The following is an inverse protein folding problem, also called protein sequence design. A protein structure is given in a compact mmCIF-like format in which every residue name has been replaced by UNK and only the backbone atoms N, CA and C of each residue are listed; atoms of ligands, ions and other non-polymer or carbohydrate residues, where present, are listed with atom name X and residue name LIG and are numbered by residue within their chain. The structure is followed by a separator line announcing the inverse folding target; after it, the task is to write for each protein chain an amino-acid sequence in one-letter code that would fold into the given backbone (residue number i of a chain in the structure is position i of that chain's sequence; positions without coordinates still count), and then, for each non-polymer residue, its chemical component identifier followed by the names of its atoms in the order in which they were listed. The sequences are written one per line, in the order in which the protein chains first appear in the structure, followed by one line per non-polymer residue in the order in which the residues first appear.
data_IF_049273898636
#
_entry.id   IF_049273898636
#
_cell.length_a   1.000
_cell.length_b   1.000
_cell.length_c   1.000
_cell.angle_alpha   90.00
_cell.angle_beta   90.00
_cell.angle_gamma   90.00
#
_symmetry.space_group_name_H-M   'P 1'
#
loop_
_entity.id
_entity.type
_entity.pdbx_description
1 polymer ?
#
# COMPACT_ATOMS: atom_id res chain seq x y z
N UNK A 1 2.45 26.54 -11.84
CA UNK A 1 2.87 25.83 -12.16
C UNK A 1 2.29 25.28 -13.65
N UNK A 2 3.12 25.18 -14.68
CA UNK A 2 2.82 24.82 -15.78
C UNK A 2 2.43 23.13 -15.72
N UNK A 3 0.84 22.97 -16.14
CA UNK A 3 0.39 21.43 -16.68
C UNK A 3 1.92 20.50 -16.81
N UNK A 4 2.31 19.53 -16.15
CA UNK A 4 3.06 18.80 -17.34
C UNK A 4 2.22 18.06 -18.60
N UNK A 5 2.74 18.32 -19.28
CA UNK A 5 2.14 17.96 -21.01
C UNK A 5 2.84 16.30 -20.88
N UNK A 6 1.58 15.57 -21.86
CA UNK A 6 2.22 14.49 -22.51
C UNK A 6 2.82 15.42 -23.37
N UNK A 7 4.09 14.80 -24.52
CA UNK A 7 4.49 15.20 -25.27
C UNK A 7 4.20 15.83 -26.34
N UNK A 8 4.24 16.54 -27.11
CA UNK A 8 3.50 17.30 -28.40
C UNK A 8 3.47 16.41 -29.32
N UNK A 9 2.25 16.02 -29.70
CA UNK A 9 2.00 15.47 -30.92
C UNK A 9 2.05 16.29 -32.53
N UNK A 10 3.16 15.47 -32.95
CA UNK A 10 3.36 16.54 -34.73
C UNK A 10 2.03 16.84 -35.25
N UNK A 11 1.43 15.55 -35.29
CA UNK A 11 0.03 15.04 -36.47
C UNK A 11 -1.12 16.15 -35.81
N UNK A 12 -1.70 15.28 -34.43
CA UNK A 12 -2.94 15.86 -33.60
C UNK A 12 -2.77 17.43 -33.39
N UNK A 13 -1.47 17.88 -33.28
CA UNK A 13 -1.59 19.12 -32.70
C UNK A 13 -1.05 20.24 -33.20
N UNK A 14 -0.10 19.96 -34.16
CA UNK A 14 1.44 21.23 -34.84
C UNK A 14 0.79 21.24 -36.29
N UNK A 15 0.27 19.81 -36.96
CA UNK A 15 0.37 20.01 -38.00
C UNK A 15 -1.67 20.47 -38.49
N UNK A 16 -2.60 20.52 -37.50
CA UNK A 16 -3.91 21.30 -38.02
C UNK A 16 -3.11 22.52 -37.55
N UNK A 17 -2.70 23.40 -37.08
CA UNK A 17 -2.40 24.91 -37.16
C UNK A 17 -1.38 25.48 -38.02
N UNK A 18 -0.38 24.73 -39.01
CA UNK A 18 -0.15 24.26 -39.85
C UNK A 18 -1.01 24.63 -41.22
N UNK A 19 -1.61 23.70 -41.14
CA UNK A 19 -2.87 23.44 -42.32
C UNK A 19 -3.83 24.74 -42.39
N UNK A 20 -4.49 25.68 -40.82
CA UNK A 20 -5.11 26.03 -41.07
C UNK A 20 -4.34 27.58 -40.97
N UNK A 21 -3.38 28.16 -40.71
CA UNK A 21 -2.66 29.09 -40.99
C UNK A 21 -1.73 29.63 -41.96
N UNK A 22 -0.83 28.48 -42.07
CA UNK A 22 0.14 28.55 -42.72
C UNK A 22 0.35 28.08 -44.80
N UNK A 23 -0.59 26.59 -44.76
CA UNK A 23 -0.35 26.33 -46.14
C UNK A 23 -0.65 27.12 -46.85
N UNK A 24 -1.58 27.93 -46.84
CA UNK A 24 -2.14 28.67 -48.03
C UNK A 24 -1.08 29.30 -48.67
N UNK A 25 0.29 29.66 -48.25
CA UNK A 25 1.54 30.17 -48.65
C UNK A 25 2.44 29.22 -48.90
N UNK A 26 2.31 28.41 -48.18
CA UNK A 26 3.33 27.53 -47.94
C UNK A 26 3.12 25.85 -48.33
N UNK A 27 2.89 25.32 -49.31
CA UNK A 27 2.26 24.33 -49.81
C UNK A 27 2.51 24.48 -51.43
N UNK A 28 3.14 22.90 -51.79
CA UNK A 28 3.18 22.50 -53.38
C UNK A 28 4.10 23.36 -53.20
N UNK A 29 4.51 22.67 -55.04
CA UNK A 29 5.81 22.97 -55.58
C UNK A 29 6.04 24.33 -55.77
N UNK A 30 5.06 25.34 -55.37
CA UNK A 30 5.35 26.78 -55.52
C UNK A 30 4.96 27.36 -54.18
N UNK A 31 5.92 27.07 -53.30
CA UNK A 31 5.80 26.97 -52.02
C UNK A 31 6.66 28.61 -51.49
N UNK A 32 6.40 29.26 -51.14
CA UNK A 32 6.88 30.96 -50.65
C UNK A 32 8.16 30.40 -49.75
N UNK A 33 9.48 30.59 -50.82
CA UNK A 33 10.72 30.31 -49.96
C UNK A 33 10.89 28.73 -50.16
N UNK A 34 10.63 28.05 -51.03
CA UNK A 34 10.53 27.02 -51.21
C UNK A 34 10.39 25.91 -49.92
N UNK A 35 9.65 26.50 -48.61
CA UNK A 35 9.10 26.04 -47.49
C UNK A 35 8.30 24.95 -47.47
N UNK A 36 7.64 24.47 -47.84
CA UNK A 36 6.58 23.58 -47.57
C UNK A 36 6.14 23.41 -46.14
N UNK A 37 4.62 23.20 -45.24
CA UNK A 37 4.80 22.82 -44.11
C UNK A 37 3.31 21.83 -44.03
N UNK A 38 3.25 21.44 -45.04
CA UNK A 38 2.10 19.90 -45.32
C UNK A 38 2.63 18.84 -44.44
N UNK A 39 3.33 18.33 -43.99
CA UNK A 39 3.62 17.48 -43.47
C UNK A 39 4.96 17.54 -42.70
N UNK A 40 5.15 16.51 -41.49
CA UNK A 40 6.11 17.03 -40.60
C UNK A 40 7.45 16.80 -41.52
N UNK A 41 8.04 15.60 -42.29
CA UNK A 41 8.55 15.04 -43.51
C UNK A 41 9.45 16.78 -44.22
N UNK A 42 8.66 17.58 -44.66
CA UNK A 42 8.54 18.70 -45.49
C UNK A 42 9.04 20.19 -44.50
N UNK A 43 8.33 20.07 -43.24
CA UNK A 43 8.93 21.40 -42.23
C UNK A 43 10.41 20.73 -42.05
N UNK A 44 10.51 19.47 -41.37
CA UNK A 44 11.70 19.33 -41.22
C UNK A 44 13.41 19.31 -42.13
N UNK A 45 12.68 19.35 -43.61
CA UNK A 45 13.33 19.51 -44.53
C UNK A 45 13.74 21.15 -44.43
N UNK A 46 13.02 21.75 -43.93
CA UNK A 46 13.30 23.70 -44.47
C UNK A 46 13.31 23.81 -45.75
N UNK A 47 13.60 25.14 -46.04
CA UNK A 47 13.17 25.72 -47.73
C UNK A 47 14.55 26.45 -47.57
N UNK A 48 14.68 27.34 -48.61
CA UNK A 48 15.40 28.13 -49.42
C UNK A 48 16.69 28.54 -48.00
N UNK A 49 16.50 28.88 -46.92
CA UNK A 49 16.83 29.58 -45.81
C UNK A 49 17.31 28.10 -45.20
N UNK A 50 17.63 27.15 -45.38
CA UNK A 50 17.83 26.06 -44.75
C UNK A 50 17.09 25.33 -43.69
N UNK A 51 17.65 24.70 -42.53
CA UNK A 51 16.36 24.27 -41.63
C UNK A 51 15.96 25.66 -41.05
N UNK A 52 14.48 25.31 -40.76
CA UNK A 52 13.63 26.16 -40.32
C UNK A 52 13.41 26.25 -38.62
N UNK A 53 13.51 24.96 -38.41
CA UNK A 53 13.29 24.32 -37.30
C UNK A 53 14.90 23.60 -36.72
N UNK A 54 15.48 24.04 -35.81
CA UNK A 54 16.37 23.45 -34.47
C UNK A 54 16.08 22.68 -33.66
N UNK A 55 15.90 21.00 -33.36
CA UNK A 55 15.17 20.65 -32.66
C UNK A 55 15.79 20.82 -31.14
N UNK A 56 15.33 20.92 -29.63
CA UNK A 56 15.81 21.16 -28.17
C UNK A 56 16.08 23.21 -28.60
N UNK A 57 16.07 23.85 -29.31
CA UNK A 57 16.19 25.31 -29.56
C UNK A 57 15.40 26.10 -30.23
N UNK A 58 13.39 26.12 -29.73
CA UNK A 58 13.04 26.69 -30.58
C UNK A 58 13.48 27.93 -30.54
N UNK A 59 14.13 28.68 -29.78
CA UNK A 59 14.76 30.80 -29.74
C UNK A 59 15.70 30.46 -30.64
N UNK A 60 15.95 29.72 -31.28
CA UNK A 60 17.07 29.73 -32.74
C UNK A 60 16.60 29.07 -34.26
N UNK A 61 15.17 28.44 -33.89
CA UNK A 61 14.14 28.00 -35.07
C UNK A 61 14.05 29.43 -35.81
N UNK A 62 13.84 29.40 -37.25
CA UNK A 62 13.47 30.51 -37.28
C UNK A 62 11.74 30.32 -37.60
N UNK A 63 11.17 29.03 -37.48
CA UNK A 63 9.88 29.08 -37.75
C UNK A 63 9.29 29.67 -36.47
N UNK A 64 9.64 29.16 -35.41
CA UNK A 64 9.42 29.89 -33.64
C UNK A 64 9.82 31.18 -33.88
N UNK A 65 10.89 32.64 -34.12
CA UNK A 65 11.59 33.24 -34.35
C UNK A 65 10.02 34.15 -35.01
N UNK A 66 9.72 34.04 -36.26
CA UNK A 66 8.63 34.47 -37.61
C UNK A 66 7.54 34.62 -37.16
N UNK A 67 6.86 33.37 -36.53
CA UNK A 67 5.38 33.55 -35.71
C UNK A 67 5.29 34.31 -34.56
N UNK A 68 6.04 34.37 -33.53
CA UNK A 68 6.66 34.49 -32.00
C UNK A 68 6.82 36.77 -32.43
N UNK A 69 7.45 36.61 -33.47
CA UNK A 69 7.69 38.36 -34.17
C UNK A 69 6.47 38.81 -34.64
N UNK A 70 5.18 38.21 -34.96
CA UNK A 70 4.00 38.34 -36.00
C UNK A 70 4.16 38.77 -37.83
N UNK A 71 5.68 38.23 -37.43
CA UNK A 71 5.82 38.19 -39.29
C UNK A 71 5.19 37.22 -40.25
N UNK A 72 4.78 36.30 -39.24
CA UNK A 72 3.98 35.15 -40.18
C UNK A 72 3.21 34.31 -39.20
N UNK A 73 1.65 34.07 -39.60
CA UNK A 73 1.63 34.57 -41.00
C UNK A 73 1.28 36.35 -41.03
N UNK A 74 1.70 36.40 -42.76
CA UNK A 74 1.12 38.06 -42.89
C UNK A 74 -0.35 38.41 -42.64
N UNK A 75 -0.64 39.00 -42.47
CA UNK A 75 -1.78 39.83 -42.24
C UNK A 75 -3.20 40.11 -40.61
N UNK A 76 -4.17 39.97 -40.87
CA UNK A 76 -5.03 39.44 -39.98
C UNK A 76 -5.24 38.54 -38.98
N UNK A 77 -4.60 37.22 -39.76
CA UNK A 77 -4.54 35.91 -39.37
C UNK A 77 -3.15 35.17 -38.52
N UNK A 78 -3.16 36.01 -37.18
CA UNK A 78 -2.11 35.89 -36.18
C UNK A 78 -2.25 34.92 -35.86
N UNK A 79 -1.22 33.64 -35.01
CA UNK A 79 -1.39 32.47 -34.14
C UNK A 79 -1.90 33.15 -32.78
N UNK A 80 -2.65 32.76 -32.27
CA UNK A 80 -2.84 32.81 -30.67
C UNK A 80 -1.77 31.99 -30.14
N UNK A 81 -1.43 32.89 -28.67
CA UNK A 81 -0.34 32.71 -27.91
C UNK A 81 0.00 31.15 -27.58
N UNK A 82 -1.07 30.39 -27.57
CA UNK A 82 -1.35 29.12 -26.72
C UNK A 82 -0.80 28.57 -28.35
N UNK A 83 -0.76 28.92 -29.44
CA UNK A 83 -0.64 28.15 -30.69
C UNK A 83 1.20 28.10 -30.51
N UNK A 84 1.39 29.76 -30.67
CA UNK A 84 2.99 29.79 -30.63
C UNK A 84 3.74 28.94 -29.28
N UNK A 85 3.15 28.88 -28.08
CA UNK A 85 3.56 28.18 -27.12
C UNK A 85 3.85 26.83 -27.25
N UNK A 86 2.70 26.25 -27.62
CA UNK A 86 2.57 24.88 -28.40
C UNK A 86 3.81 24.20 -28.99
N UNK A 87 3.76 25.46 -30.60
CA UNK A 87 4.89 25.15 -31.32
C UNK A 87 6.58 25.11 -30.56
N UNK A 88 6.67 25.99 -30.00
CA UNK A 88 8.11 26.40 -28.73
C UNK A 88 8.06 24.89 -28.43
N UNK A 89 6.88 24.40 -27.62
CA UNK A 89 7.17 23.27 -26.53
C UNK A 89 7.48 22.11 -27.82
N UNK A 90 6.53 22.00 -28.94
CA UNK A 90 7.17 20.76 -29.91
C UNK A 90 8.39 20.48 -30.23
N UNK A 91 9.15 22.07 -30.64
CA UNK A 91 10.50 22.19 -30.89
C UNK A 91 11.64 21.47 -29.75
N UNK A 92 10.94 22.39 -28.42
CA UNK A 92 12.18 22.16 -27.18
C UNK A 92 12.11 20.90 -26.93
N UNK A 93 10.60 19.32 -27.54
CA UNK A 93 10.78 18.15 -27.20
C UNK A 93 11.42 17.46 -28.42
N UNK A 94 11.94 18.06 -28.65
CA UNK A 94 12.83 17.80 -29.74
C UNK A 94 12.36 17.79 -31.40
N UNK A 95 11.20 18.33 -31.60
CA UNK A 95 10.60 18.34 -32.58
C UNK A 95 10.18 16.79 -33.44
N UNK A 96 9.46 15.99 -32.21
CA UNK A 96 9.45 14.78 -32.81
C UNK A 96 8.26 14.55 -33.66
N UNK A 97 7.88 13.07 -34.73
CA UNK A 97 7.03 13.17 -35.57
C UNK A 97 5.15 12.90 -34.58
N UNK A 98 6.03 12.11 -33.81
CA UNK A 98 4.95 11.68 -32.73
C UNK A 98 5.46 11.97 -31.42
N UNK A 99 4.28 12.30 -30.29
CA UNK A 99 4.68 13.00 -28.89
C UNK A 99 5.51 11.82 -28.35
N UNK A 100 6.58 12.81 -28.20
CA UNK A 100 7.81 11.71 -27.18
C UNK A 100 6.96 11.63 -25.83
N UNK A 101 6.83 10.14 -25.48
CA UNK A 101 6.67 9.68 -24.38
C UNK A 101 7.98 9.76 -23.30
N UNK A 102 7.93 10.43 -22.27
CA UNK A 102 8.86 10.42 -21.88
C UNK A 102 9.39 8.94 -21.52
N UNK A 103 10.94 8.56 -22.64
CA UNK A 103 11.11 6.94 -21.89
C UNK A 103 11.59 6.60 -20.68
N UNK A 104 11.05 5.94 -19.91
CA UNK A 104 10.96 5.58 -19.20
C UNK A 104 12.66 4.74 -19.02
N UNK A 105 13.39 4.89 -17.97
CA UNK A 105 14.23 3.44 -18.30
C UNK A 105 14.06 2.30 -18.21
N UNK A 106 14.27 1.80 -18.55
CA UNK A 106 14.49 -0.31 -18.99
C UNK A 106 13.58 -0.51 -18.40
N UNK A 107 13.86 -0.54 -16.45
CA UNK A 107 12.98 -1.05 -15.67
C UNK A 107 11.82 -0.47 -15.33
N UNK A 108 11.41 0.27 -15.96
CA UNK A 108 9.83 1.64 -15.53
C UNK A 108 9.24 1.29 -16.80
N UNK A 109 7.90 1.37 -16.39
CA UNK A 109 6.95 1.60 -17.61
C UNK A 109 6.17 3.29 -17.36
N UNK A 110 6.23 3.91 -18.37
CA UNK A 110 5.31 5.09 -18.34
C UNK A 110 3.59 5.25 -18.55
N UNK A 111 2.73 5.53 -17.31
CA UNK A 111 1.46 5.55 -17.39
C UNK A 111 0.78 6.65 -17.34
N UNK A 112 0.19 7.34 -18.26
CA UNK A 112 -0.42 8.41 -18.75
C UNK A 112 -2.33 8.69 -17.72
N UNK A 113 -2.30 7.70 -17.96
CA UNK A 113 -3.89 7.86 -17.12
C UNK A 113 -3.82 7.09 -15.78
N UNK A 114 -3.40 8.52 -14.65
CA UNK A 114 -3.00 7.81 -13.15
C UNK A 114 -4.77 8.03 -12.49
N UNK A 115 -5.12 6.97 -12.21
CA UNK A 115 -5.96 7.26 -11.23
C UNK A 115 -6.57 8.18 -9.96
N UNK A 116 -7.36 8.49 -9.73
CA UNK A 116 -7.87 9.77 -8.12
C UNK A 116 -6.95 9.10 -7.08
N UNK A 117 -7.07 7.53 -6.76
CA UNK A 117 -6.58 7.38 -5.57
C UNK A 117 -5.15 6.93 -5.40
N UNK A 118 -4.25 7.45 -6.50
CA UNK A 118 -3.19 7.75 -6.53
C UNK A 118 -2.47 9.05 -6.32
N UNK A 119 -1.41 8.85 -5.03
CA UNK A 119 -1.05 9.75 -4.31
C UNK A 119 0.26 9.62 -5.11
N UNK A 120 0.66 10.35 -5.98
CA UNK A 120 2.12 10.58 -6.22
C UNK A 120 3.11 11.12 -5.63
N UNK A 121 3.88 10.64 -5.28
CA UNK A 121 5.06 12.03 -4.41
C UNK A 121 6.39 11.82 -5.39
N UNK A 122 6.60 12.95 -6.06
CA UNK A 122 7.91 13.53 -6.90
C UNK A 122 8.20 12.29 -7.80
N UNK A 123 7.03 11.92 -8.44
CA UNK A 123 6.96 10.53 -9.72
C UNK A 123 6.58 11.66 -11.10
N UNK A 124 7.22 12.70 -11.37
CA UNK A 124 6.76 13.95 -12.31
C UNK A 124 7.26 13.00 -13.63
N UNK A 125 7.66 12.27 -14.01
CA UNK A 125 7.74 11.52 -14.92
C UNK A 125 6.67 10.38 -15.51
N UNK A 126 6.20 9.85 -14.69
CA UNK A 126 4.95 9.08 -14.32
C UNK A 126 5.17 7.82 -14.67
N UNK A 127 7.10 7.57 -14.20
CA UNK A 127 7.36 6.39 -14.54
C UNK A 127 7.24 5.70 -13.22
N UNK A 128 7.05 3.70 -13.37
CA UNK A 128 6.69 3.05 -12.49
C UNK A 128 7.61 2.21 -12.87
N UNK A 129 8.16 1.30 -11.44
CA UNK A 129 8.73 0.31 -11.54
C UNK A 129 8.42 -0.89 -12.03
N UNK A 130 8.74 -1.84 -12.68
CA UNK A 130 8.06 -2.96 -13.66
C UNK A 130 7.42 -4.09 -12.53
N UNK A 131 8.97 -4.11 -11.85
CA UNK A 131 8.60 -5.77 -10.69
C UNK A 131 7.28 -4.72 -9.63
N UNK A 132 7.27 -3.67 -8.92
CA UNK A 132 6.14 -3.33 -8.10
C UNK A 132 4.97 -3.37 -9.07
N UNK A 133 4.66 -3.24 -10.28
CA UNK A 133 3.28 -2.80 -11.13
C UNK A 133 3.01 -4.49 -11.02
N UNK A 134 4.25 -5.45 -11.33
CA UNK A 134 3.69 -6.74 -11.00
C UNK A 134 3.32 -7.20 -10.10
N UNK A 135 3.64 -7.26 -9.22
CA UNK A 135 2.81 -7.29 -7.80
C UNK A 135 1.67 -7.30 -7.63
N UNK A 136 1.42 -6.09 -8.09
CA UNK A 136 0.20 -5.03 -7.66
C UNK A 136 -0.79 -6.44 -8.73
N UNK A 137 -0.12 -6.31 -10.34
CA UNK A 137 -0.91 -7.35 -11.39
C UNK A 137 -1.72 -8.66 -10.26
N UNK A 138 -0.20 -9.42 -10.10
CA UNK A 138 -0.60 -10.63 -9.56
C UNK A 138 -1.15 -10.54 -7.97
N UNK A 139 -1.58 -9.43 -7.62
CA UNK A 139 -2.77 -9.70 -6.52
C UNK A 139 -3.74 -9.55 -7.12
N UNK A 140 -4.09 -9.15 -8.33
CA UNK A 140 -5.69 -8.77 -8.76
C UNK A 140 -5.60 -9.95 -9.49
N UNK A 141 -5.04 -10.59 -9.98
CA UNK A 141 -5.21 -11.82 -10.18
C UNK A 141 -5.45 -13.05 -9.30
N UNK A 142 -5.22 -13.29 -8.18
CA UNK A 142 -4.99 -13.97 -7.22
C UNK A 142 -5.60 -14.02 -6.50
N UNK A 143 -6.69 -12.85 -6.25
CA UNK A 143 -7.67 -12.58 -5.84
C UNK A 143 -9.04 -12.28 -6.77
N UNK A 144 -9.26 -12.69 -7.79
CA UNK A 144 -10.11 -12.15 -8.69
C UNK A 144 -10.80 -10.57 -8.98
N UNK A 145 -9.79 -9.94 -8.65
CA UNK A 145 -10.50 -8.47 -8.69
C UNK A 145 -10.58 -7.84 -10.06
N UNK A 146 -11.87 -7.03 -9.70
CA UNK A 146 -12.09 -6.57 -10.96
C UNK A 146 -11.62 -4.90 -11.21
N UNK A 147 -10.34 -4.41 -11.60
CA UNK A 147 -9.60 -3.57 -11.36
C UNK A 147 -9.33 -3.72 -12.99
N UNK A 148 -8.62 -2.27 -13.64
CA UNK A 148 -9.28 -2.58 -14.98
C UNK A 148 -7.32 -1.92 -15.60
N UNK A 149 -6.88 -0.99 -14.28
CA UNK A 149 -5.61 -0.35 -13.93
C UNK A 149 -4.94 -0.70 -12.80
N UNK A 150 -3.89 -1.39 -12.65
CA UNK A 150 -3.41 -1.91 -11.67
C UNK A 150 -3.06 -0.70 -10.26
N UNK A 151 -2.68 0.31 -10.84
CA UNK A 151 -2.49 1.60 -10.09
C UNK A 151 -4.09 2.00 -9.46
N UNK A 152 -5.29 1.47 -9.03
CA UNK A 152 -6.16 1.64 -9.23
C UNK A 152 -7.00 0.51 -7.99
N UNK A 153 -5.58 0.19 -7.63
CA UNK A 153 -6.06 -1.32 -6.60
C UNK A 153 -5.39 -0.35 -5.30
N UNK A 154 -6.56 -0.61 -4.41
CA UNK A 154 -6.22 0.35 -3.15
C UNK A 154 -6.08 1.72 -2.74
N UNK A 155 -5.33 2.09 -2.10
CA UNK A 155 -4.79 3.72 -2.47
C UNK A 155 -3.04 3.43 -2.56
N UNK A 156 -2.37 4.03 -2.75
CA UNK A 156 -1.09 3.65 -3.59
C UNK A 156 -0.37 5.14 -3.42
N UNK A 157 0.88 5.41 -2.55
CA UNK A 157 1.63 6.54 -2.66
C UNK A 157 3.28 6.00 -3.55
N UNK A 158 3.34 6.61 -4.07
CA UNK A 158 4.72 6.59 -4.83
C UNK A 158 5.41 7.28 -5.05
N UNK A 159 7.06 6.75 -4.96
CA UNK A 159 8.01 7.68 -4.74
C UNK A 159 9.03 7.32 -5.83
N UNK A 160 9.52 8.32 -6.29
CA UNK A 160 10.81 8.55 -7.25
C UNK A 160 10.07 6.83 -8.03
N UNK A 161 8.93 6.77 -8.26
CA UNK A 161 8.64 5.25 -9.40
C UNK A 161 8.36 3.58 -8.46
N UNK A 162 8.66 3.79 -7.23
CA UNK A 162 8.26 3.07 -6.18
C UNK A 162 7.20 2.91 -5.36
N UNK A 163 6.62 1.70 -5.55
CA UNK A 163 5.44 2.24 -4.33
C UNK A 163 6.10 2.41 -2.78
N UNK A 164 5.27 2.88 -2.08
CA UNK A 164 6.33 3.38 -0.67
C UNK A 164 5.31 3.33 0.40
N UNK A 165 3.95 3.77 -0.02
CA UNK A 165 2.37 3.02 0.77
C UNK A 165 1.27 2.45 0.31
N UNK A 166 0.61 1.39 0.77
CA UNK A 166 -0.07 0.89 0.17
C UNK A 166 -1.68 0.59 1.10
N UNK A 167 -2.92 0.71 0.88
CA UNK A 167 -3.89 0.95 1.53
C UNK A 167 -4.54 0.19 0.94
N UNK A 168 -4.76 -1.25 1.43
CA UNK A 168 -5.96 -2.16 0.77
C UNK A 168 -6.57 -2.74 1.85
N UNK A 169 -6.82 -1.89 2.75
CA UNK A 169 -8.08 -2.27 3.91
C UNK A 169 -9.59 -2.41 3.55
N UNK A 170 -10.19 -2.94 3.46
CA UNK A 170 -11.80 -3.55 2.86
C UNK A 170 -12.23 -2.60 3.45
N UNK A 171 -13.11 -2.00 2.51
CA UNK A 171 -14.53 -0.81 2.86
C UNK A 171 -15.30 -0.81 1.63
N UNK A 172 -16.55 -1.33 2.58
CA UNK A 172 -17.40 -1.08 1.47
C UNK A 172 -17.85 -0.70 0.29
N UNK A 173 -17.09 0.33 0.34
CA UNK A 173 -17.89 1.68 -0.88
C UNK A 173 -16.26 1.21 -1.70
N UNK A 174 -15.26 0.66 -1.06
CA UNK A 174 -13.70 0.73 -1.72
C UNK A 174 -13.28 2.40 -1.40
N UNK A 175 -14.07 3.20 -0.80
CA UNK A 175 -13.13 4.37 -0.65
C UNK A 175 -12.17 4.05 0.19
N UNK A 176 -11.05 5.12 0.09
CA UNK A 176 -9.62 4.63 0.68
C UNK A 176 -9.09 3.29 1.50
N UNK A 177 -9.78 2.09 0.28
CA UNK A 177 -9.26 0.66 0.23
C UNK A 177 -9.38 0.02 -0.82
N UNK A 178 -9.78 -1.02 -0.81
CA UNK A 178 -10.05 -2.25 -1.78
C UNK A 178 -11.87 -2.05 -1.48
N UNK A 179 -12.65 -2.36 -2.11
CA UNK A 179 -14.14 -3.09 -2.65
C UNK A 179 -14.55 -4.39 -2.64
N UNK A 180 -13.28 -5.09 -2.81
CA UNK A 180 -13.38 -6.57 -2.41
C UNK A 180 -12.59 -7.15 -1.41
N UNK A 181 -12.87 -8.34 -0.54
CA UNK A 181 -11.74 -8.97 0.30
C UNK A 181 -10.68 -9.59 -0.09
N UNK A 182 -9.42 -9.51 0.22
CA UNK A 182 -8.39 -10.09 0.07
C UNK A 182 -8.46 -11.41 0.53
N UNK A 183 -8.05 -12.58 -0.21
CA UNK A 183 -7.97 -14.08 -0.06
C UNK A 183 -6.42 -14.30 0.54
N UNK A 184 -5.77 -13.86 -0.16
CA UNK A 184 -4.57 -13.82 -0.21
C UNK A 184 -3.39 -12.80 -0.63
N UNK A 185 -2.26 -12.55 -0.48
CA UNK A 185 -0.93 -12.20 -0.75
C UNK A 185 0.25 -12.91 -1.87
N UNK A 186 0.66 -11.79 -3.25
CA UNK A 186 1.17 -12.97 -4.06
C UNK A 186 3.02 -13.24 -3.38
N UNK A 187 3.12 -14.61 -3.86
CA UNK A 187 4.29 -15.40 -3.24
C UNK A 187 5.59 -13.86 -3.58
N UNK A 188 5.62 -13.25 -4.67
CA UNK A 188 6.07 -11.84 -4.73
C UNK A 188 6.03 -10.75 -3.94
N UNK A 189 5.32 -10.81 -2.89
CA UNK A 189 5.01 -9.20 -2.42
C UNK A 189 6.44 -8.70 -1.67
N UNK A 190 7.69 -9.72 -1.64
CA UNK A 190 8.27 -8.96 -0.94
C UNK A 190 9.61 -8.41 -2.04
N UNK A 191 9.10 -8.57 -3.09
CA UNK A 191 9.81 -7.46 -4.14
C UNK A 191 9.55 -6.00 -3.96
N UNK A 192 8.74 -5.49 -3.18
CA UNK A 192 8.29 -4.16 -2.71
C UNK A 192 9.08 -3.72 -2.00
N UNK A 193 10.27 -4.12 -2.38
CA UNK A 193 11.42 -3.49 -1.25
C UNK A 193 11.83 -1.89 -0.85
N UNK A 194 10.69 -1.13 -1.28
CA UNK A 194 10.75 0.58 -0.93
C UNK A 194 9.25 0.53 -0.18
N UNK A 195 8.56 -0.22 -0.25
CA UNK A 195 7.25 -0.58 0.58
C UNK A 195 7.77 0.27 2.52
N UNK A 196 6.88 1.25 2.98
CA UNK A 196 7.21 1.61 4.05
C UNK A 196 6.41 1.28 4.90
N UNK A 197 4.97 1.40 4.47
CA UNK A 197 3.63 1.46 5.15
C UNK A 197 2.45 0.58 4.16
N UNK A 198 2.06 -0.63 4.75
CA UNK A 198 0.83 -1.75 4.51
C UNK A 198 0.25 -1.73 5.66
N UNK A 199 -1.35 -1.33 4.76
CA UNK A 199 -2.46 -1.02 5.56
C UNK A 199 -3.32 -2.00 4.82
N UNK A 200 -3.87 -3.42 5.50
CA UNK A 200 -4.72 -4.73 4.46
C UNK A 200 -5.66 -5.15 5.82
N UNK A 201 -6.15 -4.62 6.59
CA UNK A 201 -6.97 -4.50 7.77
C UNK A 201 -8.58 -5.32 7.09
N UNK A 202 -9.50 -5.91 7.72
CA UNK A 202 -10.91 -6.37 7.24
C UNK A 202 -10.90 -6.75 6.11
N UNK A 203 -9.61 -8.17 5.58
CA UNK A 203 -9.53 -8.71 4.75
C UNK A 203 -9.87 -10.18 4.90
N UNK A 204 -9.62 -11.20 4.20
CA UNK A 204 -9.88 -12.72 4.62
C UNK A 204 -8.73 -13.41 4.50
N UNK A 205 -7.21 -12.76 4.83
CA UNK A 205 -5.94 -13.25 4.41
C UNK A 205 -5.82 -14.27 5.97
N UNK A 206 -5.13 -15.50 5.43
CA UNK A 206 -4.84 -17.16 6.06
C UNK A 206 -3.69 -16.82 6.48
N UNK A 207 -2.62 -16.72 5.36
CA UNK A 207 -1.56 -16.51 5.47
C UNK A 207 -0.24 -15.54 4.89
N UNK A 208 0.82 -15.21 5.22
CA UNK A 208 1.84 -14.45 4.86
C UNK A 208 2.63 -15.15 4.18
N UNK A 209 3.38 -14.70 2.68
CA UNK A 209 4.10 -15.71 1.80
C UNK A 209 5.31 -15.87 2.58
N UNK A 210 6.11 -16.80 2.29
CA UNK A 210 7.54 -16.85 3.00
C UNK A 210 8.54 -15.05 3.03
N UNK A 211 8.71 -14.65 1.33
CA UNK A 211 8.83 -13.96 0.69
C UNK A 211 8.54 -12.16 1.60
N UNK A 212 6.97 -12.86 2.52
CA UNK A 212 6.88 -11.01 3.14
C UNK A 212 8.17 -10.60 3.86
N UNK A 213 9.11 -11.69 4.41
CA UNK A 213 10.18 -11.09 5.27
C UNK A 213 11.32 -10.14 4.78
N UNK A 214 11.11 -10.24 3.63
CA UNK A 214 11.73 -9.52 2.49
C UNK A 214 11.56 -7.73 2.58
N UNK A 215 10.44 -7.42 2.89
CA UNK A 215 10.15 -5.91 3.30
C UNK A 215 10.82 -5.09 4.13
N UNK A 216 12.15 -5.25 3.66
CA UNK A 216 13.24 -4.75 4.91
C UNK A 216 12.73 -3.26 4.82
N UNK A 217 12.18 -2.24 4.37
CA UNK A 217 11.93 -0.97 4.89
C UNK A 217 10.78 -1.00 5.05
N UNK A 218 9.54 -2.07 5.42
CA UNK A 218 8.58 -1.82 5.90
C UNK A 218 8.47 -1.55 7.44
N UNK A 219 8.13 -0.20 7.45
CA UNK A 219 8.22 0.12 9.70
C UNK A 219 6.49 0.35 9.50
N UNK A 220 5.53 0.36 9.28
CA UNK A 220 4.09 0.29 9.77
C UNK A 220 3.38 -1.32 8.80
N UNK A 221 2.72 -1.84 9.82
CA UNK A 221 2.16 -3.18 9.42
C UNK A 221 0.72 -3.12 10.15
N UNK A 222 -0.09 -2.84 9.34
CA UNK A 222 -1.45 -3.18 9.92
C UNK A 222 -2.21 -4.10 9.13
N UNK A 223 -2.34 -5.45 9.72
CA UNK A 223 -3.17 -6.35 9.05
C UNK A 223 -4.08 -6.99 9.94
N UNK A 224 -5.23 -6.30 11.15
CA UNK A 224 -5.95 -6.81 11.69
C UNK A 224 -6.82 -6.82 11.40
N UNK A 225 -7.66 -8.04 11.71
CA UNK A 225 -9.33 -7.97 11.12
C UNK A 225 -8.59 -9.13 10.10
N UNK A 226 -8.40 -9.98 10.19
CA UNK A 226 -8.01 -10.93 9.60
C UNK A 226 -8.20 -12.41 10.00
N UNK A 227 -7.42 -13.24 9.45
CA UNK A 227 -7.91 -14.79 9.62
C UNK A 227 -6.33 -15.72 9.48
N UNK A 228 -5.75 -14.85 10.05
CA UNK A 228 -4.49 -15.37 9.88
C UNK A 228 -3.98 -16.19 11.25
N UNK A 229 -3.46 -17.60 11.08
CA UNK A 229 -3.18 -18.11 12.19
C UNK A 229 -1.65 -18.67 12.46
N UNK A 230 -0.81 -17.71 11.42
CA UNK A 230 0.52 -17.83 12.12
C UNK A 230 1.42 -16.46 11.31
N UNK A 231 2.47 -16.59 11.62
CA UNK A 231 3.83 -15.65 10.90
C UNK A 231 4.95 -16.50 9.87
N UNK A 232 5.30 -15.73 8.82
CA UNK A 232 6.76 -16.72 8.76
C UNK A 232 7.59 -16.78 9.62
N UNK A 233 8.59 -17.62 9.69
CA UNK A 233 9.46 -18.54 10.59
C UNK A 233 10.50 -17.38 10.50
N UNK A 234 10.66 -16.41 9.73
CA UNK A 234 11.62 -15.34 8.92
C UNK A 234 11.04 -14.12 9.86
N UNK A 235 9.98 -13.69 9.90
CA UNK A 235 8.95 -12.47 10.25
C UNK A 235 10.09 -11.45 11.29
N UNK A 236 10.78 -12.00 11.94
CA UNK A 236 11.69 -11.00 12.77
C UNK A 236 12.71 -10.42 11.76
N UNK A 237 13.44 -10.23 10.82
CA UNK A 237 14.06 -9.91 9.41
C UNK A 237 13.65 -8.41 9.15
N UNK A 238 12.31 -8.59 9.67
CA UNK A 238 11.24 -6.96 9.24
C UNK A 238 12.49 -5.97 10.70
N UNK A 239 13.50 -6.14 10.58
CA UNK A 239 13.83 -4.42 11.78
C UNK A 239 13.64 -3.56 11.72
N UNK A 240 13.01 -2.94 10.58
CA UNK A 240 12.42 -1.91 10.72
C UNK A 240 11.56 -1.30 11.51
N UNK A 241 10.34 -2.58 11.47
CA UNK A 241 9.26 -2.32 12.00
C UNK A 241 9.26 -1.42 13.41
N UNK A 242 8.40 -0.22 13.09
CA UNK A 242 8.08 0.44 13.84
C UNK A 242 6.44 0.00 14.98
N UNK A 243 5.98 0.32 13.79
CA UNK A 243 4.49 -0.27 14.18
C UNK A 243 3.62 -1.78 13.41
N UNK A 244 3.52 -2.72 14.68
CA UNK A 244 2.97 -4.02 13.82
C UNK A 244 1.33 -3.80 14.63
N UNK A 245 0.50 -3.95 14.17
CA UNK A 245 -1.07 -4.58 14.62
C UNK A 245 -1.61 -5.76 14.06
N UNK A 246 -1.61 -6.95 14.89
CA UNK A 246 -1.29 -8.34 14.27
C UNK A 246 -3.18 -8.41 14.94
N UNK A 247 -3.90 -7.53 15.67
CA UNK A 247 -5.17 -8.12 16.21
C UNK A 247 -6.38 -8.47 15.85
N UNK A 248 -7.17 -8.75 16.21
CA UNK A 248 -8.20 -9.89 15.54
C UNK A 248 -8.25 -10.41 14.46
N UNK A 249 -7.36 -11.55 14.73
CA UNK A 249 -6.89 -12.64 13.98
C UNK A 249 -6.86 -13.59 14.72
N UNK A 250 -6.38 -15.02 14.36
CA UNK A 250 -6.31 -16.40 14.67
C UNK A 250 -4.92 -17.17 14.92
N UNK A 251 -4.00 -16.29 15.31
CA UNK A 251 -2.93 -16.51 15.53
C UNK A 251 -2.82 -17.35 16.62
N UNK A 252 -2.00 -18.21 16.43
CA UNK A 252 -1.90 -19.83 17.59
C UNK A 252 -0.93 -19.63 18.36
N UNK A 253 0.53 -19.40 17.24
CA UNK A 253 2.25 -19.04 17.86
C UNK A 253 2.82 -17.93 17.00
N UNK A 254 3.92 -17.33 17.83
CA UNK A 254 4.72 -16.54 17.29
C UNK A 254 5.78 -17.38 16.95
N UNK A 255 6.90 -16.99 15.93
CA UNK A 255 7.80 -17.58 15.39
C UNK A 255 9.12 -17.12 16.78
N UNK A 256 9.61 -17.50 17.02
CA UNK A 256 11.29 -17.70 17.86
C UNK A 256 11.85 -16.50 16.83
N UNK A 257 12.27 -15.95 15.92
CA UNK A 257 12.46 -14.66 14.99
C UNK A 257 11.70 -13.60 15.30
N UNK A 258 10.49 -13.26 16.55
CA UNK A 258 9.31 -11.84 16.56
C UNK A 258 10.58 -11.20 17.60
N UNK A 259 11.55 -12.08 18.21
CA UNK A 259 12.87 -11.13 19.09
C UNK A 259 13.43 -10.37 18.18
N UNK A 260 13.61 -10.54 16.99
CA UNK A 260 14.34 -9.70 15.63
C UNK A 260 14.57 -8.13 15.64
N UNK A 261 12.53 -7.87 16.09
CA UNK A 261 12.27 -6.96 15.54
C UNK A 261 12.54 -5.42 16.41
N UNK A 262 14.09 -5.08 15.92
CA UNK A 262 14.86 -4.44 16.41
C UNK A 262 14.32 -2.67 16.46
N UNK A 263 13.25 -2.14 15.80
CA UNK A 263 12.63 -0.75 16.03
C UNK A 263 11.31 -0.61 16.44
N UNK A 264 10.92 -2.37 16.81
CA UNK A 264 9.64 -1.80 16.95
C UNK A 264 9.31 -1.11 18.13
N UNK A 265 8.20 -0.18 18.40
CA UNK A 265 7.50 0.33 19.42
C UNK A 265 6.27 0.28 19.77
N UNK A 266 5.56 0.08 18.80
CA UNK A 266 3.76 -0.29 18.87
C UNK A 266 4.04 -2.04 18.39
N UNK A 267 3.31 -2.75 19.25
CA UNK A 267 2.91 -4.55 19.02
C UNK A 267 1.88 -4.89 19.52
N UNK A 268 1.00 -5.37 18.97
CA UNK A 268 -0.49 -5.31 19.22
C UNK A 268 -1.24 -6.87 18.50
N UNK A 269 -1.06 -7.72 19.80
CA UNK A 269 -1.26 -8.93 19.26
C UNK A 269 -2.63 -9.77 19.79
N UNK A 270 -3.96 -8.44 20.63
CA UNK A 270 -5.03 -8.98 21.24
C UNK A 270 -6.11 -9.50 20.51
N UNK A 271 -6.73 -10.44 20.86
CA UNK A 271 -7.62 -11.14 20.03
C UNK A 271 -7.10 -11.71 19.65
N UNK A 272 -6.62 -12.83 19.78
CA UNK A 272 -6.02 -13.65 18.98
C UNK A 272 -6.12 -15.27 19.77
N UNK A 273 -5.30 -15.83 19.20
CA UNK A 273 -5.39 -17.63 20.14
C UNK A 273 -3.89 -18.15 20.48
N UNK A 274 -3.44 -17.16 20.70
CA UNK A 274 -2.02 -17.46 21.43
C UNK A 274 -2.29 -17.84 22.76
N UNK A 275 -1.56 -19.29 23.21
CA UNK A 275 -1.73 -19.86 24.05
C UNK A 275 -0.50 -20.17 24.51
N UNK A 276 0.76 -19.58 24.13
CA UNK A 276 2.31 -19.16 24.76
C UNK A 276 2.67 -18.56 23.38
N UNK A 277 3.93 -18.06 24.35
CA UNK A 277 5.10 -17.02 23.55
C UNK A 277 6.19 -17.31 23.56
N UNK A 278 7.04 -17.04 22.88
CA UNK A 278 8.52 -17.47 22.52
C UNK A 278 9.36 -16.52 23.42
N UNK A 279 10.00 -16.75 24.44
CA UNK A 279 11.25 -16.40 25.05
C UNK A 279 11.87 -15.12 24.38
N UNK A 280 12.14 -15.23 23.22
CA UNK A 280 12.46 -14.49 22.31
C UNK A 280 11.79 -12.60 22.09
N UNK A 281 10.25 -12.79 22.78
CA UNK A 281 9.73 -11.72 22.63
C UNK A 281 10.37 -10.20 23.81
N UNK A 282 10.75 -11.05 25.04
CA UNK A 282 11.77 -10.45 25.87
C UNK A 282 12.79 -9.48 25.46
N UNK A 283 13.31 -9.64 23.44
CA UNK A 283 14.35 -8.59 23.86
C UNK A 283 13.95 -7.79 22.37
N UNK A 284 12.56 -7.57 22.35
CA UNK A 284 11.87 -6.60 21.77
C UNK A 284 12.36 -5.06 22.59
N UNK A 285 12.59 -4.06 22.18
CA UNK A 285 12.76 -2.38 23.40
C UNK A 285 11.40 -1.94 22.87
N UNK A 286 10.27 -2.71 23.66
CA UNK A 286 8.96 -2.21 23.83
C UNK A 286 9.36 -1.88 25.13
N UNK A 287 8.28 -0.81 25.23
CA UNK A 287 7.94 -0.53 27.00
C UNK A 287 6.72 -1.28 26.87
N UNK A 288 6.91 -2.16 28.10
CA UNK A 288 5.36 -3.15 28.00
C UNK A 288 4.82 -2.76 28.76
N UNK A 289 4.71 -1.60 29.83
CA UNK A 289 3.74 -0.71 30.40
C UNK A 289 3.59 0.79 29.80
N UNK A 290 2.10 1.07 29.82
CA UNK A 290 2.03 2.44 29.59
C UNK A 290 1.33 2.71 28.04
N UNK A 291 1.53 3.96 27.86
CA UNK A 291 0.49 4.71 27.03
C UNK A 291 1.43 5.67 26.22
N UNK A 292 1.20 6.07 25.02
CA UNK A 292 1.78 7.40 24.72
C UNK A 292 0.71 8.23 24.57
N UNK A 293 0.94 9.44 24.06
CA UNK A 293 0.11 11.19 23.99
C UNK A 293 -1.14 10.79 23.47
N UNK A 294 -1.31 9.97 22.83
CA UNK A 294 -2.21 9.57 22.22
C UNK A 294 -3.43 8.68 22.99
N UNK A 295 -2.96 8.14 24.13
CA UNK A 295 -3.76 7.09 24.71
C UNK A 295 -3.74 5.69 24.07
N UNK A 296 -2.58 4.99 23.00
CA UNK A 296 -2.35 4.19 22.37
C UNK A 296 -1.49 3.31 23.16
N UNK A 297 -1.58 2.54 23.03
CA UNK A 297 -0.92 0.79 24.71
C UNK A 297 0.30 0.87 23.52
N UNK A 298 1.49 0.87 23.91
CA UNK A 298 3.17 0.29 23.04
C UNK A 298 3.21 -1.25 23.08
N UNK A 299 2.15 -1.72 23.81
CA UNK A 299 2.14 -3.40 24.00
C UNK A 299 0.51 -3.42 24.16
N UNK A 300 -0.26 -4.50 23.87
CA UNK A 300 -1.37 -5.39 24.10
C UNK A 300 -1.54 -6.71 23.24
N UNK A 301 -1.64 -7.42 24.55
CA UNK A 301 -2.15 -8.92 24.52
C UNK A 301 -3.18 -9.19 24.94
N UNK A 302 -4.43 -8.45 25.78
CA UNK A 302 -5.56 -9.01 26.11
C UNK A 302 -6.40 -10.09 24.78
N UNK A 303 -7.48 -10.58 25.36
CA UNK A 303 -8.73 -11.80 24.40
C UNK A 303 -7.59 -12.70 23.72
N UNK A 304 -6.74 -13.38 24.62
CA UNK A 304 -6.14 -14.77 24.13
C UNK A 304 -6.16 -15.37 24.76
N UNK A 305 -4.93 -16.85 24.73
CA UNK A 305 -5.50 -18.22 25.72
C UNK A 305 -4.35 -18.25 26.25
N UNK A 306 -3.70 -17.11 26.64
CA UNK A 306 -2.43 -16.98 27.25
C UNK A 306 -2.73 -17.42 29.19
N UNK A 307 -3.26 -18.81 29.77
CA UNK A 307 -3.31 -19.00 30.57
C UNK A 307 -2.11 -19.64 31.77
N UNK A 308 -1.38 -20.06 30.81
CA UNK A 308 0.04 -21.06 32.02
C UNK A 308 1.25 -19.75 31.71
N UNK A 309 0.94 -19.80 33.28
CA UNK A 309 2.49 -18.79 33.38
C UNK A 309 3.86 -19.41 33.19
N UNK A 310 4.12 -20.51 32.99
CA UNK A 310 5.16 -21.28 32.94
C UNK A 310 5.31 -20.93 31.39
N UNK A 311 4.38 -20.58 30.21
CA UNK A 311 4.25 -20.36 29.12
C UNK A 311 4.37 -19.22 28.35
N UNK A 312 4.12 -18.50 29.20
CA UNK A 312 4.46 -16.98 29.46
C UNK A 312 5.40 -15.91 29.71
N UNK A 313 6.36 -15.17 29.12
CA UNK A 313 7.46 -14.85 29.27
C UNK A 313 7.28 -13.78 30.17
N UNK A 314 8.52 -13.48 31.35
CA UNK A 314 7.88 -12.41 32.47
C UNK A 314 7.57 -10.68 32.08
N UNK A 315 8.85 -10.56 31.03
CA UNK A 315 8.24 -9.34 30.18
C UNK A 315 6.72 -8.94 29.60
N UNK A 316 5.86 -10.18 29.40
CA UNK A 316 5.12 -9.68 28.95
C UNK A 316 3.72 -10.36 30.37
N UNK A 317 3.57 -11.69 30.89
CA UNK A 317 2.95 -11.35 32.25
C UNK A 317 3.12 -10.42 32.90
N UNK A 318 4.32 -9.52 33.32
CA UNK A 318 3.90 -8.83 34.37
C UNK A 318 3.57 -7.07 33.62
N UNK A 319 3.51 -7.07 32.34
CA UNK A 319 2.96 -5.78 31.78
C UNK A 319 1.50 -5.66 31.85
N UNK A 320 1.51 -4.23 32.62
CA UNK A 320 0.04 -3.79 32.56
C UNK A 320 -0.49 -3.38 31.49
N UNK A 321 -0.14 -4.14 30.73
CA UNK A 321 -0.87 -4.18 28.72
C UNK A 321 -1.50 -5.50 28.87
N UNK A 322 -0.83 -6.52 29.88
CA UNK A 322 -1.31 -8.42 29.41
C UNK A 322 -2.71 -7.94 29.04
N UNK A 323 -3.89 -7.75 29.85
CA UNK A 323 -5.28 -7.90 29.43
C UNK A 323 -5.62 -6.62 28.72
N UNK A 324 -4.70 -6.11 27.96
CA UNK A 324 -5.55 -4.64 26.81
C UNK A 324 -5.82 -5.08 25.70
N UNK A 325 -6.72 -4.77 25.23
CA UNK A 325 -7.21 -4.39 23.96
C UNK A 325 -7.88 -3.75 23.04
N UNK A 326 -8.11 -3.12 21.83
CA UNK A 326 -8.63 -1.87 21.10
C UNK A 326 -10.09 -2.25 20.76
N UNK A 327 -10.91 -1.31 20.90
CA UNK A 327 -12.15 -1.61 20.10
C UNK A 327 -12.26 -2.27 18.65
N UNK A 328 -13.03 -3.29 17.78
CA UNK A 328 -12.50 -3.39 16.75
C UNK A 328 -12.70 -2.74 15.54
N UNK A 329 -13.39 -1.86 15.69
CA UNK A 329 -14.10 -0.73 14.61
C UNK A 329 -13.37 0.50 14.67
N UNK A 330 -13.04 1.03 15.23
CA UNK A 330 -12.40 2.62 15.74
C UNK A 330 -11.21 2.71 15.98
N UNK A 331 -10.51 1.50 17.09
CA UNK A 331 -9.21 1.86 17.70
C UNK A 331 -8.96 2.62 18.59
N UNK A 332 -10.25 2.98 19.18
CA UNK A 332 -10.50 4.72 19.46
C UNK A 332 -10.94 4.78 21.10
N UNK A 333 -10.95 3.12 21.45
CA UNK A 333 -11.36 2.67 22.62
C UNK A 333 -10.39 1.48 23.68
N UNK A 334 -9.44 1.83 24.44
CA UNK A 334 -8.92 0.84 25.54
C UNK A 334 -9.84 0.71 26.00
N UNK A 335 -9.96 -1.67 25.86
CA UNK A 335 -11.18 -2.06 26.84
C UNK A 335 -10.04 -3.07 27.16
N UNK A 336 -10.89 -3.78 28.44
CA UNK A 336 -10.23 -4.63 29.84
C UNK A 336 -10.16 -6.11 28.43
N UNK A 337 -9.77 -7.00 27.72
CA UNK A 337 -9.83 -7.88 27.55
C UNK A 337 -9.31 -9.21 28.06
N UNK A 338 -9.87 -9.66 29.32
CA UNK A 338 -8.91 -10.61 30.17
C UNK A 338 -8.54 -11.96 28.69
N UNK A 339 -7.65 -12.80 29.34
CA UNK A 339 -6.86 -13.98 28.72
C UNK A 339 -8.48 -14.56 28.52
N UNK A 340 -8.95 -15.11 27.16
CA UNK A 340 -9.86 -16.43 27.26
C UNK A 340 -9.29 -17.85 27.26
N UNK A 341 -9.07 -18.19 28.65
CA UNK A 341 -8.62 -18.94 29.64
C UNK A 341 -10.12 -19.98 29.65
N UNK A 342 -9.83 -21.34 29.71
CA UNK A 342 -10.61 -22.51 30.15
C UNK A 342 -10.84 -22.42 31.78
N UNK A 343 -12.30 -21.71 32.21
CA UNK A 343 -12.81 -21.92 33.38
C UNK A 343 -11.82 -22.83 34.08
N UNK A 344 -10.93 -22.50 34.69
CA UNK A 344 -10.62 -23.41 36.12
C UNK A 344 -11.73 -23.77 36.92
N UNK A 345 -12.97 -24.74 36.20
CA UNK A 345 -13.87 -25.39 36.70
C UNK A 345 -13.53 -25.71 38.16
N UNK A 346 -13.89 -24.91 39.36
CA UNK A 346 -13.63 -25.04 40.59
C UNK A 346 -13.64 -26.29 41.04
N UNK A 347 -12.77 -27.33 41.35
CA UNK A 347 -12.75 -28.78 41.35
C UNK A 347 -13.58 -28.29 42.24
N UNK A 348 -15.36 -29.41 42.32
CA UNK A 348 -15.74 -29.06 43.54
C UNK A 348 -16.91 -28.05 43.35
N UNK A 349 -17.20 -27.36 42.73
CA UNK A 349 -17.66 -26.33 42.16
C UNK A 349 -19.37 -26.59 41.79
N UNK A 350 -20.00 -27.72 41.99
CA UNK A 350 -20.68 -29.25 41.35
C UNK A 350 -22.29 -27.93 40.43
N UNK A 351 -22.22 -26.53 41.56
CA UNK A 351 -23.11 -25.78 40.87
C UNK A 351 -23.24 -24.47 39.71
N UNK A 352 -21.63 -24.21 39.41
CA UNK A 352 -21.27 -23.58 38.61
C UNK A 352 -21.37 -22.38 39.13
N UNK A 353 -21.44 -21.96 40.22
CA UNK A 353 -21.97 -20.65 41.03
C UNK A 353 -20.63 -19.88 41.35
N UNK A 354 -19.30 -20.41 40.89
CA UNK A 354 -17.85 -19.85 41.39
C UNK A 354 -17.48 -19.76 42.71
N UNK A 355 -18.35 -20.83 43.30
CA UNK A 355 -17.96 -20.39 45.08
C UNK A 355 -18.16 -22.09 45.64
N UNK A 356 -16.33 -22.17 45.93
CA UNK A 356 -16.87 -23.63 47.01
C UNK A 356 -17.59 -23.41 48.19
N UNK A 357 -18.68 -23.90 48.83
CA UNK A 357 -19.30 -23.96 49.38
C UNK A 357 -20.17 -25.65 50.18
N UNK A 358 -21.68 -25.08 51.01
CA UNK A 358 -22.28 -26.19 51.36
C UNK A 358 -23.23 -26.82 49.83
N UNK A 359 -23.15 -26.20 48.89
CA UNK A 359 -24.15 -26.41 48.57
C UNK A 359 -23.60 -27.54 47.06
N UNK A 360 -22.08 -27.07 47.17
CA UNK A 360 -21.65 -28.15 46.41
C UNK A 360 -21.40 -29.67 46.68
N UNK A 361 -21.48 -29.61 48.21
CA UNK A 361 -21.12 -30.66 49.11
C UNK A 361 -22.12 -31.65 48.70
N UNK A 362 -23.59 -30.57 48.89
CA UNK A 362 -24.76 -31.66 49.08
C UNK A 362 -24.63 -32.10 47.95
N UNK A 363 -24.34 -31.59 46.58
CA UNK A 363 -24.57 -31.73 44.90
C UNK A 363 -23.62 -33.09 45.38
N UNK A 364 -22.52 -33.40 45.52
CA UNK A 364 -21.66 -34.35 45.44
C UNK A 364 -22.22 -35.56 46.31
N UNK A 365 -22.72 -35.09 47.35
CA UNK A 365 -23.33 -36.39 48.45
C UNK A 365 -24.25 -37.13 47.68
N UNK A 366 -25.49 -36.17 46.67
CA UNK A 366 -26.46 -36.63 45.90
C UNK A 366 -25.85 -37.14 44.91
N UNK A 367 -24.55 -37.12 44.01
CA UNK A 367 -24.33 -37.72 42.89
C UNK A 367 -23.36 -39.33 43.60
N UNK A 368 -22.92 -38.91 44.83
CA UNK A 368 -22.35 -40.27 45.14
C UNK A 368 -23.73 -41.31 45.54
N UNK A 369 -24.76 -40.85 46.18
CA UNK A 369 -25.65 -41.81 46.55
C UNK A 369 -26.62 -42.32 45.37
N UNK A 370 -26.95 -41.19 43.98
CA UNK A 370 -27.32 -42.17 42.65
C UNK A 370 -26.68 -43.02 41.54
N UNK A 371 -25.00 -43.38 42.07
CA UNK A 371 -23.84 -43.80 41.67
C UNK A 371 -23.33 -42.89 40.07
N UNK A 372 -24.07 -41.70 40.28
CA UNK A 372 -23.48 -40.89 39.34
C UNK A 372 -21.87 -40.63 39.77
N UNK A 373 -21.42 -40.38 38.54
CA UNK A 373 -19.41 -39.59 38.57
C UNK A 373 -19.55 -38.35 37.36
N UNK A 374 -19.33 -37.26 37.96
CA UNK A 374 -18.76 -35.96 36.81
C UNK A 374 -17.18 -36.14 37.25
N UNK A 375 -16.14 -35.47 36.51
CA UNK A 375 -14.90 -35.55 36.49
C UNK A 375 -14.45 -33.85 37.43
N UNK A 376 -15.66 -33.19 37.41
CA UNK A 376 -15.63 -31.55 38.28
C UNK A 376 -15.82 -31.96 39.67
N UNK A 377 -16.53 -32.97 40.12
CA UNK A 377 -16.66 -33.80 41.62
C UNK A 377 -15.60 -34.78 41.90
N UNK A 378 -13.99 -35.06 41.07
CA UNK A 378 -13.25 -35.84 41.42
C UNK A 378 -11.75 -34.28 42.40
N UNK A 379 -11.76 -33.65 43.54
CA UNK A 379 -11.11 -32.80 43.72
C UNK A 379 -9.95 -33.53 44.13
N UNK A 380 -9.35 -34.57 43.84
CA UNK A 380 -7.83 -35.51 43.77
C UNK A 380 -7.53 -35.80 42.77
N UNK A 381 -8.39 -35.86 41.63
CA UNK A 381 -8.04 -36.00 40.21
C UNK A 381 -7.05 -37.37 39.54
N UNK A 382 -7.44 -38.51 40.43
CA UNK A 382 -7.27 -40.09 40.48
C UNK A 382 -8.09 -41.01 39.63
#
# INVERSE_FOLDING_TARGET
MLPLYAGVDYSSEIQPIFNSRCTNCHSGSDAEEDLSLTSYNNVMNGGDSGDVVIPYDYANSLLWQYINSGFMPPGTNDLTLTQIDLIAQWIDEGALPEASNPSCDGDYTHIEDLPNNLVNNNNEDQCFFNDDLAVIDDLISLNDLSYSNVLEVGVQSWNSGRIFSWVLTYTQNGNNGVNQQLIALPENIGDLTSLGNLYIEWNHITSLPASFSNLNNLSNLVISNNLLTSLPEDFGDLTNLFFLDLGYNQINSLPESIGGLSNIMYFWIFNNQLSQLPESICNLPLIWDGFDFGNYPYFASGGNQLCDSNLIPDCVENSSNFEISLDQFYYSFIQDSPQDCPDDALLGDLNDDGILNVLDIVLMVNMVLDDGYEEIADMNKD
#
